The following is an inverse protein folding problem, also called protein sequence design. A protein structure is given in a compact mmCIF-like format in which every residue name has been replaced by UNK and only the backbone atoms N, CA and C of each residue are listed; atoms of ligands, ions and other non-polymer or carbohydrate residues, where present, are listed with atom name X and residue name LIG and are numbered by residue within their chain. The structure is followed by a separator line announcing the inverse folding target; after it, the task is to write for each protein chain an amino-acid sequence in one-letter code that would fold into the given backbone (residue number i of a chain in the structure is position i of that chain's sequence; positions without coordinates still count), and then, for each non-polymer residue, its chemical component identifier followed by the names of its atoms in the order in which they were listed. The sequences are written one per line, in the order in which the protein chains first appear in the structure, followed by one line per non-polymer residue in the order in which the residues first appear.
data_IF_202668140104
#
_entry.id   IF_202668140104
#
_cell.length_a   1.000
_cell.length_b   1.000
_cell.length_c   1.000
_cell.angle_alpha   90.00
_cell.angle_beta   90.00
_cell.angle_gamma   90.00
#
_symmetry.space_group_name_H-M   'P 1'
#
loop_
_entity.id
_entity.type
_entity.pdbx_description
1 polymer ?
#
# COMPACT_ATOMS: atom_id res chain seq x y z
N UNK A 1 -26.78 -19.73 13.99
CA UNK A 1 -26.33 -18.74 12.84
C UNK A 1 -26.59 -16.98 13.66
N UNK A 2 -25.30 -16.83 13.91
CA UNK A 2 -25.24 -15.51 14.46
C UNK A 2 -24.57 -14.56 13.15
N UNK A 3 -25.39 -13.51 13.11
CA UNK A 3 -24.96 -12.89 11.96
C UNK A 3 -24.54 -11.74 13.22
N UNK A 4 -22.97 -11.43 13.22
CA UNK A 4 -22.23 -10.43 13.88
C UNK A 4 -22.53 -9.08 13.15
N UNK A 5 -23.43 -8.02 13.37
CA UNK A 5 -23.65 -6.69 13.02
C UNK A 5 -22.54 -6.15 13.35
N UNK A 6 -21.66 -6.10 11.80
CA UNK A 6 -21.06 -5.16 11.33
C UNK A 6 -21.41 -3.71 12.13
N UNK A 7 -21.35 -3.40 13.39
CA UNK A 7 -21.37 -2.26 13.59
C UNK A 7 -20.48 -0.93 12.34
N UNK A 8 -21.60 -0.29 11.93
CA UNK A 8 -20.69 1.04 10.92
C UNK A 8 -19.97 1.65 11.82
N UNK A 9 -18.54 1.45 10.92
CA UNK A 9 -17.49 2.22 11.77
C UNK A 9 -18.01 3.76 11.66
N UNK A 10 -17.95 4.88 12.75
CA UNK A 10 -18.27 6.55 12.61
C UNK A 10 -17.01 6.70 12.19
N UNK A 11 -17.19 7.32 10.81
CA UNK A 11 -15.92 7.58 10.02
C UNK A 11 -16.67 9.65 10.44
N UNK A 12 -15.27 10.07 11.69
CA UNK A 12 -14.76 11.29 11.86
C UNK A 12 -14.05 12.04 11.31
N UNK A 13 -14.27 13.80 10.85
CA UNK A 13 -12.98 14.31 10.43
C UNK A 13 -11.69 14.63 11.30
N UNK A 14 -10.50 14.32 10.67
CA UNK A 14 -9.28 14.90 11.45
C UNK A 14 -8.84 16.39 12.04
N UNK A 15 -8.54 16.55 12.57
CA UNK A 15 -7.68 18.05 13.04
C UNK A 15 -6.45 18.30 11.96
N UNK A 16 -6.08 19.83 11.79
CA UNK A 16 -5.59 19.76 10.91
C UNK A 16 -3.75 19.31 11.36
N UNK A 17 -3.23 19.33 12.55
CA UNK A 17 -2.79 18.49 12.76
C UNK A 17 -2.32 16.98 12.65
N UNK A 18 -3.35 16.26 12.73
CA UNK A 18 -3.56 14.99 12.56
C UNK A 18 -3.36 14.77 11.38
N UNK A 19 -3.87 15.59 10.11
CA UNK A 19 -3.84 15.41 8.91
C UNK A 19 -3.09 16.10 8.63
N UNK A 20 -1.65 16.61 8.77
CA UNK A 20 -0.61 16.64 8.74
C UNK A 20 0.46 15.61 9.34
N UNK A 21 0.26 15.02 10.02
CA UNK A 21 0.98 14.10 10.57
C UNK A 21 0.78 12.63 9.71
N UNK A 22 -0.56 12.42 9.75
CA UNK A 22 -0.68 11.41 8.60
C UNK A 22 -0.52 12.02 6.62
N UNK A 23 -0.27 12.88 6.48
CA UNK A 23 0.16 13.09 4.91
C UNK A 23 1.97 12.83 5.42
N UNK A 24 2.35 13.42 6.09
CA UNK A 24 3.56 12.91 6.61
C UNK A 24 4.50 11.82 6.34
N UNK A 25 3.30 10.57 7.07
CA UNK A 25 3.50 9.71 7.21
C UNK A 25 3.77 8.73 5.41
N UNK A 26 2.36 8.93 5.02
CA UNK A 26 2.45 8.58 3.66
C UNK A 26 3.26 8.73 2.68
N UNK A 27 3.64 10.33 2.64
CA UNK A 27 4.76 11.06 1.86
C UNK A 27 5.87 10.09 1.74
N UNK A 28 6.58 9.43 3.30
CA UNK A 28 7.23 8.94 4.07
C UNK A 28 7.27 7.26 3.22
N UNK A 29 6.17 6.77 3.43
CA UNK A 29 5.85 5.51 2.66
C UNK A 29 6.30 5.43 1.63
N UNK A 30 5.83 6.43 0.57
CA UNK A 30 5.99 6.31 -0.45
C UNK A 30 7.55 6.51 -0.81
N UNK A 31 7.79 7.14 -0.67
CA UNK A 31 9.62 7.71 -0.56
C UNK A 31 10.43 6.13 -0.57
N UNK A 32 10.14 5.48 0.69
CA UNK A 32 11.04 4.06 1.21
C UNK A 32 10.47 3.37 0.03
N UNK A 33 9.05 3.01 -0.72
CA UNK A 33 8.77 2.00 -1.30
C UNK A 33 9.22 2.59 -2.88
N UNK A 34 9.28 4.04 -3.33
CA UNK A 34 10.29 4.35 -4.57
C UNK A 34 11.77 4.21 -4.61
N UNK A 35 11.70 4.18 -3.69
CA UNK A 35 13.98 4.33 -3.31
C UNK A 35 14.40 2.72 -2.96
N UNK A 36 13.48 2.25 -3.02
CA UNK A 36 13.70 0.59 -2.98
C UNK A 36 14.03 0.25 -1.39
N UNK A 37 14.04 1.00 -0.29
CA UNK A 37 14.19 1.28 1.30
C UNK A 37 13.04 0.26 1.62
N UNK A 38 12.92 -1.17 1.67
CA UNK A 38 11.98 -1.78 2.09
C UNK A 38 12.63 -2.44 3.71
N UNK A 39 13.16 -2.01 4.10
CA UNK A 39 13.76 -2.24 5.49
C UNK A 39 12.98 -1.17 6.44
N UNK A 40 13.42 0.06 5.80
CA UNK A 40 12.73 1.36 6.56
C UNK A 40 11.00 1.25 6.21
N UNK A 41 10.54 0.94 4.85
CA UNK A 41 9.14 0.67 4.70
C UNK A 41 8.80 -0.30 5.97
N UNK A 42 9.12 -1.33 5.89
CA UNK A 42 8.63 -2.70 6.86
C UNK A 42 8.88 -2.18 8.60
N UNK A 43 9.57 -1.09 8.68
CA UNK A 43 9.32 -0.75 10.14
C UNK A 43 8.33 0.21 10.31
N UNK A 44 7.51 0.47 9.56
CA UNK A 44 6.18 1.91 9.53
C UNK A 44 5.15 0.66 9.61
N UNK A 45 5.14 -0.72 9.74
CA UNK A 45 4.05 -1.52 9.31
C UNK A 45 3.80 -2.25 10.87
N UNK A 46 2.58 -1.85 11.17
CA UNK A 46 1.78 -3.25 12.49
C UNK A 46 2.04 -4.61 12.33
N UNK A 47 2.38 -5.39 13.52
CA UNK A 47 1.85 -7.18 13.06
C UNK A 47 0.65 -7.30 12.61
N UNK A 48 0.12 -6.63 12.67
CA UNK A 48 -1.65 -7.33 12.29
C UNK A 48 -1.63 -6.64 11.09
N UNK A 49 -0.43 -6.64 10.13
CA UNK A 49 -0.61 -5.80 8.73
C UNK A 49 -1.06 -6.99 7.60
N UNK A 50 -2.25 -6.36 7.00
CA UNK A 50 -2.39 -7.06 5.38
C UNK A 50 -2.18 -6.28 4.35
N UNK A 51 -1.46 -6.61 3.32
CA UNK A 51 -1.34 -5.95 2.38
C UNK A 51 -1.58 -6.31 1.33
N UNK A 52 -2.74 -5.90 0.19
CA UNK A 52 -3.68 -6.36 -0.68
C UNK A 52 -3.84 -5.48 -1.59
N UNK A 53 -3.45 -6.56 -3.58
CA UNK A 53 -3.43 -5.50 -4.60
C UNK A 53 -4.81 -6.96 -4.88
N UNK A 54 -6.20 -6.30 -5.36
CA UNK A 54 -7.30 -6.52 -5.41
C UNK A 54 -6.91 -7.07 -7.13
N UNK A 55 -7.48 -7.93 -7.56
CA UNK A 55 -7.49 -8.44 -8.93
C UNK A 55 -9.06 -7.23 -9.51
N UNK A 56 -9.19 -6.28 -10.35
CA UNK A 56 -10.28 -5.22 -9.94
C UNK A 56 -10.69 -4.50 -8.98
N UNK A 57 -12.68 -4.05 -8.68
CA UNK A 57 -12.42 -3.20 -7.64
C UNK A 57 -12.25 -4.16 -6.45
N UNK A 58 -12.04 -3.35 -5.34
CA UNK A 58 -11.87 -3.97 -4.31
C UNK A 58 -13.25 -4.35 -3.89
N UNK A 59 -13.17 -5.88 -3.47
CA UNK A 59 -14.73 -6.56 -2.98
C UNK A 59 -14.38 -7.45 -1.46
N UNK A 60 -15.05 -6.68 -0.62
CA UNK A 60 -14.91 -7.20 0.86
C UNK A 60 -15.03 -8.69 1.38
N UNK A 61 -15.78 -9.55 0.15
CA UNK A 61 -15.42 -10.72 -0.19
C UNK A 61 -14.57 -11.02 -0.76
N UNK A 62 -12.85 -11.25 0.40
CA UNK A 62 -11.97 -11.55 0.06
C UNK A 62 -11.57 -12.93 -0.29
N UNK A 63 -12.44 -13.71 0.12
CA UNK A 63 -12.22 -15.02 -0.06
C UNK A 63 -12.47 -15.82 -1.25
N UNK A 64 -13.73 -15.28 -1.87
CA UNK A 64 -13.98 -15.54 -3.56
C UNK A 64 -13.59 -15.27 -4.82
N UNK A 65 -12.21 -14.25 -4.58
CA UNK A 65 -11.74 -13.32 -5.54
C UNK A 65 -10.31 -13.76 -5.40
N UNK A 66 -9.79 -13.95 -7.09
CA UNK A 66 -8.02 -14.06 -7.24
C UNK A 66 -8.17 -12.57 -7.09
N UNK A 67 -6.43 -12.33 -5.97
CA UNK A 67 -5.97 -11.13 -5.76
C UNK A 67 -4.18 -11.52 -6.90
N UNK A 68 -3.91 -10.20 -7.23
CA UNK A 68 -2.84 -9.86 -7.48
C UNK A 68 -1.73 -10.22 -6.82
N UNK A 69 -1.78 -9.75 -5.26
CA UNK A 69 -1.46 -9.55 -3.98
C UNK A 69 -2.42 -9.86 -2.89
N UNK A 70 -1.74 -10.50 -1.97
CA UNK A 70 -2.62 -10.66 -0.81
C UNK A 70 -1.95 -11.69 0.51
N UNK A 71 -1.13 -10.74 0.90
CA UNK A 71 -0.07 -10.79 2.10
C UNK A 71 -0.49 -10.38 3.61
N UNK A 72 -0.61 -11.31 4.36
CA UNK A 72 -0.46 -11.23 6.02
C UNK A 72 0.89 -10.33 6.12
N UNK A 73 0.81 -10.22 7.15
CA UNK A 73 2.34 -9.59 8.10
C UNK A 73 3.58 -11.13 7.85
N UNK A 74 3.31 -12.14 7.69
CA UNK A 74 4.59 -13.05 7.42
C UNK A 74 4.82 -13.24 5.83
N UNK A 75 3.78 -13.21 5.01
CA UNK A 75 4.29 -13.13 3.74
C UNK A 75 4.69 -12.00 3.07
N UNK A 76 4.20 -11.10 4.06
CA UNK A 76 4.93 -9.50 3.27
C UNK A 76 6.03 -9.54 3.92
N UNK A 77 6.64 -10.08 5.18
CA UNK A 77 8.24 -10.24 5.75
C UNK A 77 8.88 -10.94 5.03
N UNK A 78 8.49 -12.13 3.90
CA UNK A 78 8.94 -12.79 3.20
C UNK A 78 8.99 -12.36 1.80
N UNK A 79 8.21 -11.07 1.12
CA UNK A 79 8.46 -10.58 0.08
C UNK A 79 9.71 -9.92 0.39
N UNK A 80 9.47 -8.74 1.53
CA UNK A 80 10.58 -7.76 1.85
C UNK A 80 11.90 -8.50 1.79
N UNK A 81 12.08 -9.86 2.57
CA UNK A 81 13.10 -10.46 2.36
C UNK A 81 13.82 -10.80 1.30
N UNK A 82 12.72 -10.58 0.11
CA UNK A 82 12.84 -11.47 -0.89
C UNK A 82 14.18 -10.47 -2.10
N UNK A 83 12.48 -8.77 -1.67
CA UNK A 83 13.05 -7.58 -2.31
C UNK A 83 14.69 -7.09 -1.63
N UNK A 84 15.09 -7.47 -0.53
CA UNK A 84 16.04 -6.68 0.16
C UNK A 84 17.45 -7.82 -0.64
N UNK A 85 17.26 -9.16 -1.06
CA UNK A 85 18.43 -9.98 -1.63
C UNK A 85 19.04 -9.69 -2.73
N UNK A 86 18.50 -8.87 -3.44
CA UNK A 86 18.77 -8.10 -5.04
C UNK A 86 18.62 -9.08 -6.09
N UNK A 87 18.37 -10.46 -5.88
CA UNK A 87 17.85 -11.68 -6.76
C UNK A 87 16.52 -11.30 -7.11
N UNK A 88 16.37 -10.02 -7.73
CA UNK A 88 15.24 -10.06 -8.53
C UNK A 88 15.65 -9.96 -10.31
N UNK A 89 15.27 -11.52 -10.70
CA UNK A 89 15.51 -11.39 -11.90
C UNK A 89 14.68 -10.66 -13.12
N UNK A 90 13.71 -9.79 -12.39
CA UNK A 90 13.14 -8.89 -13.08
C UNK A 90 12.99 -7.67 -12.71
N UNK A 91 14.12 -7.47 -11.45
CA UNK A 91 14.31 -5.56 -11.74
C UNK A 91 16.15 -5.64 -11.17
N UNK A 92 16.65 -5.98 -11.94
CA UNK A 92 18.16 -5.32 -11.75
C UNK A 92 18.95 -5.13 -13.04
N UNK A 93 19.36 -4.21 -13.07
CA UNK A 93 19.46 -2.86 -11.97
C UNK A 93 18.04 -2.61 -11.36
N UNK A 94 17.47 -2.40 -10.19
CA UNK A 94 16.57 -1.62 -9.65
C UNK A 94 15.83 -0.60 -10.40
N UNK A 95 14.30 -0.76 -10.90
CA UNK A 95 14.03 0.34 -11.62
C UNK A 95 13.84 1.92 -11.25
N UNK A 96 14.55 2.59 -11.24
CA UNK A 96 13.87 4.19 -10.70
C UNK A 96 12.63 4.40 -11.22
N UNK A 97 12.08 4.71 -9.70
CA UNK A 97 10.98 4.92 -9.61
C UNK A 97 10.73 5.88 -8.77
N UNK A 98 9.20 7.16 -9.60
CA UNK A 98 8.14 8.09 -8.45
C UNK A 98 6.66 7.89 -8.55
N UNK A 99 6.60 8.53 -7.91
CA UNK A 99 4.76 8.19 -7.64
C UNK A 99 4.67 9.82 -7.46
N UNK A 100 3.34 10.18 -8.15
CA UNK A 100 2.71 11.73 -7.77
C UNK A 100 1.23 10.73 -6.67
N UNK A 101 1.00 11.53 -5.48
CA UNK A 101 -0.19 11.45 -4.89
C UNK A 101 -0.98 12.43 -5.13
N UNK A 102 -2.09 12.41 -5.31
CA UNK A 102 -3.49 13.52 -5.17
C UNK A 102 -4.58 12.88 -4.77
N UNK A 103 -5.69 13.74 -3.95
CA UNK A 103 -6.86 13.38 -3.75
C UNK A 103 -6.67 12.93 -2.29
N UNK A 104 -5.87 13.50 -1.33
CA UNK A 104 -6.00 12.73 -0.21
C UNK A 104 -7.02 12.97 0.96
N UNK A 105 -7.76 11.69 0.41
CA UNK A 105 -8.64 11.88 2.11
C UNK A 105 -8.58 11.63 3.42
N UNK A 106 -8.80 12.06 4.30
CA UNK A 106 -8.32 11.65 5.74
C UNK A 106 -9.62 11.30 6.53
N UNK A 107 -9.74 10.19 7.20
CA UNK A 107 -10.88 10.04 8.20
C UNK A 107 -10.16 9.45 9.50
N UNK A 108 -10.83 9.57 11.04
CA UNK A 108 -10.91 9.01 12.24
C UNK A 108 -11.65 7.77 11.57
N UNK A 109 -11.21 6.89 12.49
CA UNK A 109 -12.43 5.43 12.72
C UNK A 109 -13.10 5.30 13.71
N UNK A 110 -11.99 5.19 14.78
CA UNK A 110 -12.30 4.93 16.63
C UNK A 110 -11.18 4.80 17.30
N UNK A 111 -11.21 5.51 18.31
CA UNK A 111 -9.60 5.96 19.11
C UNK A 111 -9.08 6.60 18.11
N UNK A 112 -7.58 5.63 17.90
CA UNK A 112 -6.63 6.10 17.83
C UNK A 112 -6.01 5.63 16.07
N UNK A 113 -6.99 5.27 15.34
CA UNK A 113 -7.25 4.80 14.73
C UNK A 113 -8.01 5.28 13.05
N UNK A 114 -6.90 5.51 12.05
CA UNK A 114 -7.32 6.20 10.99
C UNK A 114 -7.69 5.77 9.51
N UNK A 115 -8.14 6.41 8.92
CA UNK A 115 -8.27 5.83 7.02
C UNK A 115 -7.96 7.10 6.60
N UNK A 116 -7.33 6.05 5.61
CA UNK A 116 -6.69 6.97 4.76
C UNK A 116 -6.73 7.06 3.18
N UNK A 117 -7.02 7.71 1.81
CA UNK A 117 -6.87 7.45 0.89
C UNK A 117 -6.60 8.14 0.05
N UNK A 118 -5.50 7.75 -1.22
CA UNK A 118 -5.70 8.78 -2.09
C UNK A 118 -5.14 8.23 -3.53
N UNK A 119 -5.73 9.23 -4.81
CA UNK A 119 -4.95 8.84 -6.27
C UNK A 119 -3.52 8.59 -6.04
N UNK A 120 -2.99 7.85 -7.19
CA UNK A 120 -1.83 7.82 -7.54
C UNK A 120 -1.24 7.90 -8.70
N UNK A 121 -0.37 7.91 -9.31
CA UNK A 121 0.75 7.64 -10.75
C UNK A 121 1.92 7.26 -10.49
N UNK A 122 2.39 6.15 -10.35
CA UNK A 122 4.00 5.79 -10.22
C UNK A 122 4.14 5.69 -11.58
N UNK A 123 5.45 6.11 -11.79
CA UNK A 123 6.24 6.01 -12.94
C UNK A 123 7.68 4.86 -12.65
N UNK A 124 7.62 3.75 -13.65
CA UNK A 124 9.01 3.15 -13.43
C UNK A 124 9.57 3.15 -14.47
N UNK A 125 11.12 3.59 -14.78
CA UNK A 125 11.89 3.19 -15.52
C UNK A 125 12.35 1.90 -15.44
N UNK A 126 11.85 0.99 -16.64
CA UNK A 126 12.16 -0.76 -16.57
C UNK A 126 13.21 -0.66 -17.62
N UNK A 127 14.75 -0.58 -16.81
CA UNK A 127 16.22 -0.17 -17.64
C UNK A 127 16.49 -1.60 -18.03
N UNK A 128 15.36 -2.94 -16.92
CA UNK A 128 16.59 -3.85 -17.30
C UNK A 128 15.92 -4.97 -18.64
N UNK A 129 14.92 -4.68 -19.43
CA UNK A 129 14.31 -5.10 -20.74
C UNK A 129 14.23 -4.14 -21.80
N UNK A 130 13.53 -3.29 -21.69
CA UNK A 130 13.24 -2.42 -23.10
C UNK A 130 13.55 -1.16 -22.89
N UNK A 131 14.16 -0.33 -21.53
CA UNK A 131 14.27 1.10 -21.38
C UNK A 131 12.90 1.77 -21.65
N UNK A 132 12.10 1.23 -21.39
CA UNK A 132 10.56 1.75 -21.58
C UNK A 132 9.88 2.37 -19.92
N UNK A 133 9.18 3.14 -19.95
CA UNK A 133 8.37 3.80 -19.04
C UNK A 133 7.23 3.28 -18.88
N UNK A 134 7.16 2.48 -17.75
CA UNK A 134 5.83 1.80 -17.16
C UNK A 134 5.12 2.74 -16.43
N UNK A 135 3.49 2.88 -16.65
CA UNK A 135 2.90 3.69 -15.66
C UNK A 135 1.90 2.90 -15.23
N UNK A 136 2.20 3.11 -13.76
CA UNK A 136 1.43 2.12 -12.78
C UNK A 136 0.00 3.07 -11.60
N UNK A 137 -1.12 3.21 -11.86
CA UNK A 137 -2.12 4.01 -11.85
C UNK A 137 -3.34 3.41 -11.42
N UNK A 138 -3.82 4.22 -10.18
CA UNK A 138 -4.94 3.83 -9.04
C UNK A 138 -5.74 4.47 -7.95
N UNK A 139 -6.00 4.00 -6.86
CA UNK A 139 -5.60 4.57 -5.63
C UNK A 139 -5.47 4.12 -4.53
N UNK A 140 -4.87 4.10 -4.07
CA UNK A 140 -4.36 3.27 -2.25
C UNK A 140 -5.56 3.80 -1.39
N UNK A 141 -5.64 2.68 -0.50
CA UNK A 141 -6.38 2.82 0.94
C UNK A 141 -5.64 2.58 2.18
N UNK A 142 -4.82 2.74 3.06
CA UNK A 142 -4.50 3.00 4.42
C UNK A 142 -5.39 3.04 5.74
N UNK A 143 -5.23 1.78 6.27
CA UNK A 143 -5.62 1.89 7.90
C UNK A 143 -4.49 2.20 8.69
N UNK A 144 -4.29 3.37 9.58
CA UNK A 144 -3.07 3.71 10.22
C UNK A 144 -3.30 3.56 11.62
N UNK A 145 -2.54 3.37 12.72
CA UNK A 145 -2.84 3.65 14.12
C UNK A 145 -1.45 3.85 15.03
N UNK A 146 -2.42 5.10 15.54
CA UNK A 146 -1.49 5.71 16.70
C UNK A 146 -0.86 4.93 17.74
N UNK A 147 0.51 4.79 17.70
CA UNK A 147 1.09 3.83 18.68
C UNK A 147 2.23 4.90 19.49
N UNK A 148 2.74 4.41 20.65
CA UNK A 148 3.76 4.69 21.40
C UNK A 148 4.73 5.27 20.97
N UNK A 149 5.19 4.05 19.30
CA UNK A 149 6.21 4.35 18.35
C UNK A 149 5.78 5.42 17.22
N UNK A 150 4.86 6.06 17.38
CA UNK A 150 4.16 7.00 16.26
C UNK A 150 3.34 6.49 15.38
N UNK A 151 2.67 6.48 14.24
CA UNK A 151 2.36 5.97 13.23
C UNK A 151 2.45 5.06 12.94
N UNK A 152 1.72 3.79 12.58
CA UNK A 152 2.01 2.67 12.05
C UNK A 152 0.56 2.38 10.90
N UNK A 153 0.74 1.78 9.71
CA UNK A 153 0.09 1.13 9.12
C UNK A 153 -0.11 -0.43 9.31
N UNK A 154 -1.60 -0.90 9.52
CA UNK A 154 -2.09 -1.96 9.89
C UNK A 154 -2.85 -3.07 8.58
N UNK A 155 -3.04 -1.75 7.51
CA UNK A 155 -3.60 -2.10 6.83
C UNK A 155 -3.47 -1.65 5.27
N UNK A 156 -2.82 -1.99 4.05
CA UNK A 156 -2.77 -1.61 2.66
C UNK A 156 -3.32 -2.14 1.88
N UNK A 157 -4.60 -1.40 0.67
CA UNK A 157 -5.09 -1.58 -0.65
C UNK A 157 -4.71 -0.68 -1.81
N UNK A 158 -4.18 -1.23 -2.56
CA UNK A 158 -4.06 -0.69 -4.02
C UNK A 158 -4.69 -1.08 -5.27
N UNK A 159 -5.71 -0.32 -5.25
CA UNK A 159 -6.91 -1.02 -6.81
C UNK A 159 -6.23 -0.27 -7.86
N UNK A 160 -5.61 -1.22 -9.01
CA UNK A 160 -5.47 -0.43 -10.35
C UNK A 160 -6.31 -0.53 -11.08
N UNK A 161 -6.42 0.86 -12.01
CA UNK A 161 -7.60 1.09 -13.16
C UNK A 161 -7.82 -0.10 -14.14
N UNK A 162 -6.14 -0.80 -14.07
CA UNK A 162 -6.13 -1.95 -15.07
C UNK A 162 -6.07 -3.09 -14.61
N UNK A 163 -6.76 -3.64 -12.97
CA UNK A 163 -6.12 -4.80 -12.23
C UNK A 163 -6.89 -5.88 -13.12
N UNK A 164 -8.04 -5.48 -13.89
CA UNK A 164 -8.27 -7.10 -14.63
C UNK A 164 -7.59 -7.26 -15.76
N UNK A 165 -6.96 -6.18 -16.24
CA UNK A 165 -6.39 -6.73 -17.93
C UNK A 165 -4.58 -6.96 -17.39
N UNK A 166 -4.23 -7.94 -18.47
CA UNK A 166 -3.28 -8.49 -18.50
C UNK A 166 -2.04 -7.31 -18.35
N UNK A 167 -0.82 -7.55 -17.27
CA UNK A 167 -0.11 -6.47 -16.56
C UNK A 167 1.30 -7.21 -16.59
N UNK A 168 2.18 -6.29 -16.65
CA UNK A 168 3.74 -7.25 -16.28
C UNK A 168 3.64 -7.78 -14.68
N UNK A 169 5.23 -8.57 -14.45
CA UNK A 169 5.22 -8.65 -12.93
C UNK A 169 5.26 -7.36 -11.83
N UNK A 170 4.93 -7.39 -10.79
CA UNK A 170 4.92 -6.14 -10.09
C UNK A 170 5.72 -6.70 -8.92
N UNK A 171 7.34 -6.91 -9.13
CA UNK A 171 8.44 -6.67 -8.34
C UNK A 171 8.97 -5.88 -7.51
N UNK A 172 8.02 -5.03 -6.72
CA UNK A 172 8.49 -3.64 -5.52
C UNK A 172 7.08 -3.88 -4.72
N UNK A 173 7.12 -2.54 -3.93
CA UNK A 173 6.25 -2.29 -2.74
C UNK A 173 5.49 -1.14 -3.56
N UNK A 174 3.86 -1.65 -4.38
CA UNK A 174 3.07 -0.45 -4.87
C UNK A 174 2.75 0.71 -3.97
#
# INVERSE_FOLDING_TARGET
MNEQAVTPIELAPVDAKERREIEDFLFKEARFADESRYSDWEALVEDDMYYWIPRGEPNYERSLKVSITSDNRARLANRIKQLNTGNRHAQIPPSPMRRLIANLEVQRCSGNEFRAAYNFSLFEMRVQSTGHMQVWAGRMEFHLRQTEKGLRMFYKCVSLINGTQPMPSIAFIL
#
